data_IF_050442650583
#
_entry.id   IF_050442650583
#
_cell.length_a   1.000
_cell.length_b   1.000
_cell.length_c   1.000
_cell.angle_alpha   90.00
_cell.angle_beta   90.00
_cell.angle_gamma   90.00
#
_symmetry.space_group_name_H-M   'P 1'
#
loop_
_entity.id
_entity.type
_entity.pdbx_description
1 polymer ?
#
# COMPACT_ATOMS: atom_id res chain seq x y z
N UNK A 1 45.72 -28.81 61.46
CA UNK A 1 45.03 -29.56 60.48
C UNK A 1 44.61 -28.28 60.11
N UNK A 2 45.31 -27.71 58.79
CA UNK A 2 45.27 -26.15 58.70
C UNK A 2 44.06 -26.68 57.48
N UNK A 3 42.84 -25.79 57.47
CA UNK A 3 41.96 -25.47 56.72
C UNK A 3 41.73 -24.19 55.67
N UNK A 4 42.10 -24.29 54.71
CA UNK A 4 42.45 -22.38 54.00
C UNK A 4 41.06 -22.51 53.81
N UNK A 5 39.91 -21.01 54.21
CA UNK A 5 39.63 -20.22 54.03
C UNK A 5 39.53 -19.45 52.27
N UNK A 6 39.06 -19.90 51.32
CA UNK A 6 39.17 -19.03 50.09
C UNK A 6 38.07 -17.69 50.06
N UNK A 7 38.35 -16.25 50.15
CA UNK A 7 37.23 -15.93 50.01
C UNK A 7 37.25 -15.30 48.74
N UNK A 8 36.19 -15.82 47.84
CA UNK A 8 35.98 -15.01 46.66
C UNK A 8 35.18 -14.05 46.64
N UNK A 9 36.05 -12.78 46.01
CA UNK A 9 35.45 -11.12 45.76
C UNK A 9 34.69 -11.40 44.48
N UNK A 10 33.40 -11.33 44.68
CA UNK A 10 32.53 -11.09 43.15
C UNK A 10 32.44 -9.31 43.36
N UNK A 11 33.51 -9.19 42.39
CA UNK A 11 32.44 -7.85 41.75
C UNK A 11 31.78 -7.44 40.79
N UNK A 12 30.38 -7.39 41.39
CA UNK A 12 29.41 -6.50 40.85
C UNK A 12 29.66 -5.29 39.97
N UNK A 13 30.22 -5.48 38.58
CA UNK A 13 29.94 -4.06 37.82
C UNK A 13 28.87 -3.86 37.42
N UNK A 14 28.04 -2.68 38.17
CA UNK A 14 26.87 -2.17 37.36
C UNK A 14 27.50 -1.12 35.88
N UNK A 15 26.86 -2.14 35.06
CA UNK A 15 27.01 -1.42 33.03
C UNK A 15 25.90 -0.42 33.16
N UNK A 16 26.16 0.89 33.79
CA UNK A 16 25.32 1.60 33.58
C UNK A 16 24.61 1.84 31.50
N UNK A 17 24.33 1.53 31.59
CA UNK A 17 23.74 1.71 29.77
C UNK A 17 23.23 3.53 29.74
N UNK A 18 23.72 4.11 29.51
CA UNK A 18 23.28 5.33 29.01
C UNK A 18 23.13 5.27 27.43
N UNK A 19 22.17 5.65 27.08
CA UNK A 19 22.03 5.67 25.41
C UNK A 19 22.10 6.91 25.19
N UNK A 20 22.84 7.40 24.40
CA UNK A 20 22.87 8.71 24.29
C UNK A 20 21.88 8.60 22.71
N UNK A 21 20.77 9.50 22.84
CA UNK A 21 20.15 9.69 21.58
C UNK A 21 20.95 10.20 20.85
N UNK A 22 21.40 10.32 19.76
CA UNK A 22 21.55 11.09 18.80
C UNK A 22 20.30 11.74 18.06
N UNK A 23 20.19 12.76 17.47
CA UNK A 23 19.36 13.30 16.83
C UNK A 23 18.78 12.55 15.55
N UNK A 24 17.61 12.33 14.94
CA UNK A 24 17.59 11.56 13.38
C UNK A 24 18.21 12.87 12.71
N UNK A 25 18.30 12.64 11.55
CA UNK A 25 18.58 13.32 10.67
C UNK A 25 17.33 14.09 10.00
N UNK A 26 17.50 15.30 9.71
CA UNK A 26 16.43 16.49 9.28
C UNK A 26 16.38 15.86 7.33
N UNK A 27 15.49 14.71 7.03
CA UNK A 27 15.75 14.34 5.88
C UNK A 27 15.31 15.43 5.12
N UNK A 28 16.41 16.41 4.35
CA UNK A 28 16.49 17.57 3.39
C UNK A 28 17.30 17.02 2.39
N UNK A 29 17.33 15.73 2.03
CA UNK A 29 17.75 15.09 0.84
C UNK A 29 16.76 14.46 -0.11
N UNK A 30 16.51 15.08 -1.31
CA UNK A 30 16.28 14.84 -2.41
C UNK A 30 16.18 13.29 -2.74
N UNK A 31 15.65 12.48 -2.41
CA UNK A 31 15.63 11.18 -2.25
C UNK A 31 16.09 10.56 -3.69
N UNK A 32 17.11 10.28 -3.95
CA UNK A 32 17.86 9.25 -5.06
C UNK A 32 16.60 8.83 -5.52
N UNK A 33 16.56 8.76 -7.71
CA UNK A 33 15.28 8.71 -8.00
C UNK A 33 15.94 6.70 -8.07
N UNK A 34 14.23 6.56 -7.33
CA UNK A 34 14.83 5.04 -6.93
C UNK A 34 14.45 3.84 -8.61
N UNK A 35 16.01 3.65 -8.86
CA UNK A 35 15.96 3.25 -9.70
C UNK A 35 14.62 2.15 -10.50
N UNK A 36 13.82 2.77 -11.45
CA UNK A 36 12.34 2.35 -12.09
C UNK A 36 13.05 0.75 -12.73
N UNK A 37 12.83 0.22 -11.77
CA UNK A 37 13.30 -1.18 -11.68
C UNK A 37 12.98 -1.86 -12.85
N UNK A 38 12.37 -1.30 -13.80
CA UNK A 38 11.32 -1.82 -15.42
C UNK A 38 11.62 -1.11 -16.08
N UNK A 39 12.21 -0.03 -16.09
CA UNK A 39 12.29 1.19 -17.26
C UNK A 39 10.59 1.60 -17.90
N UNK A 40 9.61 1.82 -16.63
CA UNK A 40 8.42 2.61 -16.83
C UNK A 40 8.34 3.75 -16.57
N UNK A 41 8.55 4.70 -17.97
CA UNK A 41 8.39 6.19 -17.90
C UNK A 41 6.97 6.45 -17.15
N UNK A 42 6.90 6.58 -15.90
CA UNK A 42 5.85 6.69 -15.07
C UNK A 42 5.07 8.24 -15.84
N UNK A 43 5.66 8.91 -16.06
CA UNK A 43 5.11 10.17 -16.32
C UNK A 43 3.93 10.07 -17.71
N UNK A 44 4.68 9.18 -18.48
CA UNK A 44 3.80 8.89 -19.81
C UNK A 44 2.66 7.79 -19.58
N UNK A 45 2.31 7.66 -18.23
CA UNK A 45 1.21 7.14 -17.54
C UNK A 45 0.25 7.96 -16.67
N UNK A 46 1.30 9.38 -16.63
CA UNK A 46 0.15 10.21 -15.52
C UNK A 46 0.95 9.94 -14.29
N UNK A 47 1.67 9.22 -13.91
CA UNK A 47 1.87 9.12 -12.14
C UNK A 47 3.60 9.71 -12.06
N UNK A 48 3.57 10.68 -11.05
CA UNK A 48 4.17 11.09 -10.95
C UNK A 48 4.76 10.97 -9.17
N UNK A 49 6.13 9.89 -9.40
CA UNK A 49 6.36 9.07 -8.21
C UNK A 49 7.16 10.50 -7.13
N UNK A 50 7.08 11.83 -7.46
CA UNK A 50 7.89 12.50 -6.85
C UNK A 50 6.81 13.17 -5.58
N UNK A 51 6.82 12.74 -4.61
CA UNK A 51 5.91 14.11 -3.46
C UNK A 51 6.32 15.00 -3.27
N UNK A 52 5.21 16.12 -3.15
CA UNK A 52 4.68 17.55 -3.51
C UNK A 52 4.97 17.69 -2.16
N UNK A 53 5.62 18.85 -1.21
CA UNK A 53 5.29 18.71 0.04
C UNK A 53 5.26 18.07 1.38
N UNK A 54 4.10 18.04 2.88
CA UNK A 54 4.31 17.12 3.60
C UNK A 54 3.45 16.04 3.37
N UNK A 55 3.53 14.71 3.65
CA UNK A 55 2.56 13.68 4.04
C UNK A 55 1.12 14.37 4.72
N UNK A 56 1.51 15.09 5.86
CA UNK A 56 0.59 15.17 7.00
C UNK A 56 -0.64 16.97 6.10
N UNK A 57 0.49 17.61 5.05
CA UNK A 57 -0.27 18.65 4.94
C UNK A 57 -1.26 17.57 3.70
N UNK A 58 -0.38 16.96 2.53
CA UNK A 58 -1.30 16.79 1.67
C UNK A 58 -2.33 15.95 2.30
N UNK A 59 -2.77 14.58 3.17
CA UNK A 59 -4.11 14.55 3.85
C UNK A 59 -4.54 15.28 4.34
N UNK A 60 -4.20 16.55 5.03
CA UNK A 60 -5.02 17.31 5.61
C UNK A 60 -5.91 18.11 3.79
N UNK A 61 -5.30 18.42 3.24
CA UNK A 61 -5.62 19.24 1.74
C UNK A 61 -6.60 18.48 1.23
N UNK A 62 -6.05 17.13 1.22
CA UNK A 62 -7.80 15.74 0.57
C UNK A 62 -8.95 15.78 1.13
N UNK A 63 -8.15 16.16 2.77
CA UNK A 63 -9.97 15.95 3.65
C UNK A 63 -10.63 16.96 3.45
N UNK A 64 -9.90 18.45 3.14
CA UNK A 64 -10.37 19.60 2.71
C UNK A 64 -11.46 19.77 1.51
N UNK A 65 -10.54 18.97 0.39
CA UNK A 65 -11.11 19.17 -0.79
C UNK A 65 -12.35 18.07 -0.95
N UNK A 66 -11.97 16.83 -0.33
CA UNK A 66 -13.52 16.06 -0.06
C UNK A 66 -14.74 16.87 0.33
N UNK A 67 -14.73 18.07 1.49
CA UNK A 67 -15.67 18.70 2.61
C UNK A 67 -15.93 19.45 0.96
N UNK A 68 -15.15 20.21 -0.02
CA UNK A 68 -15.64 21.24 -0.38
C UNK A 68 -16.09 21.06 -1.79
N UNK A 69 -16.52 20.11 -2.76
CA UNK A 69 -17.19 19.53 -3.32
C UNK A 69 -17.89 18.69 -4.01
N UNK A 70 -17.85 17.73 -5.28
CA UNK A 70 -18.34 16.85 -5.65
C UNK A 70 -17.32 15.75 -6.02
N UNK A 71 -16.81 15.50 -5.44
CA UNK A 71 -15.51 14.45 -5.94
C UNK A 71 -15.63 13.42 -7.08
N UNK A 72 -15.04 12.99 -8.23
CA UNK A 72 -15.24 12.12 -8.91
C UNK A 72 -14.39 11.16 -8.65
N UNK A 73 -14.45 9.69 -9.25
CA UNK A 73 -13.83 8.73 -9.41
C UNK A 73 -12.09 8.81 -9.65
N UNK A 74 -11.83 9.78 -10.68
CA UNK A 74 -10.62 10.58 -11.23
C UNK A 74 -10.21 11.27 -9.66
N UNK A 75 -10.79 12.06 -9.24
CA UNK A 75 -10.49 12.29 -8.22
C UNK A 75 -9.54 11.73 -6.93
N UNK A 76 -10.30 10.70 -7.05
CA UNK A 76 -9.74 9.57 -5.52
C UNK A 76 -8.67 9.06 -6.29
N UNK A 77 -8.53 8.63 -8.12
CA UNK A 77 -7.56 8.07 -8.33
C UNK A 77 -6.31 9.06 -8.11
N UNK A 78 -6.42 10.37 -8.51
CA UNK A 78 -5.64 11.69 -8.44
C UNK A 78 -4.86 11.37 -7.25
N UNK A 79 -5.93 11.60 -6.03
CA UNK A 79 -5.52 11.49 -4.79
C UNK A 79 -4.85 10.16 -4.02
N UNK A 80 -4.58 9.47 -4.86
CA UNK A 80 -4.14 7.84 -3.92
C UNK A 80 -3.00 8.24 -5.10
N UNK A 81 -3.03 7.82 -6.13
CA UNK A 81 -2.12 7.48 -7.32
C UNK A 81 -0.60 8.70 -7.10
N UNK A 82 -1.53 9.67 -7.12
CA UNK A 82 -0.27 11.24 -7.29
C UNK A 82 -0.06 11.79 -6.07
N UNK A 83 -1.11 12.08 -4.97
CA UNK A 83 -0.48 12.80 -3.62
C UNK A 83 -0.60 11.81 -3.09
N UNK A 84 -0.54 10.81 -2.58
CA UNK A 84 -0.76 9.58 -1.38
C UNK A 84 0.71 8.90 -1.47
N UNK A 85 0.57 7.69 -2.80
CA UNK A 85 1.44 6.58 -3.09
C UNK A 85 2.80 7.35 -3.05
N UNK A 86 2.97 8.76 -3.84
CA UNK A 86 4.43 8.87 -4.11
C UNK A 86 5.32 9.27 -3.01
N UNK A 87 4.61 9.34 -1.84
CA UNK A 87 5.41 9.33 -0.49
C UNK A 87 5.60 8.41 -0.05
N UNK A 88 5.04 6.87 -0.50
CA UNK A 88 4.83 5.64 0.17
C UNK A 88 5.99 4.92 -0.78
N UNK A 89 6.22 4.84 -1.80
CA UNK A 89 7.28 4.91 -3.11
C UNK A 89 8.88 4.68 -2.29
N UNK A 90 9.03 3.01 -2.18
CA UNK A 90 10.35 3.05 -1.93
C UNK A 90 10.22 2.55 -0.30
N UNK A 91 9.27 2.54 0.43
CA UNK A 91 8.84 2.18 1.63
C UNK A 91 9.21 0.86 1.47
N UNK A 92 10.00 0.12 2.67
CA UNK A 92 10.38 -1.21 2.95
C UNK A 92 9.23 -2.10 3.25
N UNK A 93 9.26 -3.22 2.67
CA UNK A 93 8.23 -4.59 2.75
C UNK A 93 8.97 -5.40 3.91
N UNK A 94 7.92 -5.48 4.96
CA UNK A 94 8.26 -6.68 5.98
C UNK A 94 6.67 -7.37 6.01
N UNK A 95 6.71 -8.64 6.41
CA UNK A 95 5.32 -9.49 6.36
C UNK A 95 4.71 -9.26 7.49
N UNK A 96 5.24 -8.49 8.70
CA UNK A 96 4.87 -7.88 9.55
C UNK A 96 4.04 -6.62 10.24
N UNK A 97 5.13 -5.61 8.82
CA UNK A 97 4.92 -4.35 8.91
C UNK A 97 3.65 -3.83 8.59
N UNK A 98 3.62 -3.32 10.05
CA UNK A 98 2.15 -2.27 9.97
C UNK A 98 2.39 -0.80 9.70
N UNK A 99 3.49 -0.17 9.36
CA UNK A 99 3.75 1.57 10.14
C UNK A 99 2.47 2.35 8.54
N UNK A 100 2.29 3.39 9.74
CA UNK A 100 1.06 4.37 8.93
C UNK A 100 2.02 5.51 8.49
N UNK A 101 3.39 5.81 8.62
CA UNK A 101 4.32 6.76 8.03
C UNK A 101 4.89 5.96 6.96
N UNK A 102 5.11 6.79 5.72
CA UNK A 102 5.91 6.15 4.76
C UNK A 102 7.51 6.22 4.81
N UNK A 103 8.03 5.51 4.56
CA UNK A 103 9.26 5.21 4.92
C UNK A 103 10.06 5.45 6.00
N UNK A 104 9.36 5.36 7.08
CA UNK A 104 9.59 5.37 8.77
C UNK A 104 9.18 3.82 8.87
N UNK A 105 10.27 2.88 8.96
CA UNK A 105 9.71 1.15 9.28
C UNK A 105 9.22 0.76 7.99
N UNK A 106 8.74 -0.58 8.54
CA UNK A 106 8.07 -2.01 7.26
C UNK A 106 6.66 -1.02 6.89
N UNK A 107 6.11 -1.71 5.70
CA UNK A 107 4.74 -2.00 5.45
C UNK A 107 4.98 -3.39 4.40
N UNK A 108 3.43 -4.08 4.76
CA UNK A 108 2.92 -5.52 4.15
C UNK A 108 2.18 -5.24 3.12
N UNK A 109 2.03 -6.19 1.75
CA UNK A 109 1.47 -5.84 0.80
C UNK A 109 -0.13 -5.28 1.72
N UNK A 110 -1.17 -5.35 2.69
CA UNK A 110 -2.41 -5.47 2.68
C UNK A 110 -2.47 -4.24 3.54
N UNK A 111 -1.51 -4.05 4.23
CA UNK A 111 -1.65 -2.94 5.01
C UNK A 111 -0.69 -1.42 3.97
N UNK A 112 0.24 -1.76 3.00
CA UNK A 112 0.04 -0.88 2.00
C UNK A 112 -1.20 -0.60 1.16
N UNK A 113 -2.10 -1.36 0.69
CA UNK A 113 -3.25 -1.05 0.07
C UNK A 113 -4.39 0.07 1.01
N UNK A 114 -4.70 -1.04 2.55
CA UNK A 114 -5.78 -0.33 3.44
C UNK A 114 -5.20 1.07 4.19
N UNK A 115 -3.94 1.26 3.92
CA UNK A 115 -3.57 2.22 4.87
C UNK A 115 -3.43 3.45 3.57
N UNK A 116 -3.01 3.44 2.38
CA UNK A 116 -3.18 4.39 1.72
C UNK A 116 -4.41 5.02 1.17
N UNK A 117 -5.62 3.79 1.17
CA UNK A 117 -7.03 4.01 0.83
C UNK A 117 -7.36 4.99 2.12
N UNK A 118 -7.04 4.19 3.58
CA UNK A 118 -7.83 5.28 4.15
C UNK A 118 -7.12 6.21 4.45
N UNK A 119 -5.94 6.80 3.90
CA UNK A 119 -5.28 7.88 4.05
C UNK A 119 -5.67 9.17 2.89
N UNK A 120 -6.56 8.35 1.61
CA UNK A 120 -6.98 9.09 0.35
C UNK A 120 -8.14 9.66 1.41
N UNK A 121 -8.49 9.22 2.11
CA UNK A 121 -10.00 9.27 2.99
C UNK A 121 -11.37 8.37 2.92
N UNK A 122 -10.87 6.82 2.20
CA UNK A 122 -12.10 6.15 2.61
C UNK A 122 -11.54 5.63 4.06
N UNK A 123 -12.86 5.55 4.43
CA UNK A 123 -13.34 5.13 5.95
C UNK A 123 -13.59 4.01 6.40
N UNK A 124 -12.62 3.23 6.29
CA UNK A 124 -12.28 1.99 6.27
C UNK A 124 -11.24 1.79 7.54
N UNK A 125 -11.42 0.50 8.25
CA UNK A 125 -10.32 0.01 9.49
C UNK A 125 -9.08 -0.77 8.11
N UNK A 126 -8.25 0.22 8.68
CA UNK A 126 -7.00 -0.54 7.98
C UNK A 126 -6.42 -1.64 8.43
N UNK A 127 -6.30 -2.01 9.73
CA UNK A 127 -6.13 -3.49 10.88
C UNK A 127 -7.18 -4.55 10.06
N UNK A 128 -7.99 -4.30 10.50
CA UNK A 128 -8.89 -5.29 9.92
C UNK A 128 -9.06 -5.57 8.02
N UNK A 129 -8.72 -4.96 7.51
CA UNK A 129 -8.78 -5.22 5.96
C UNK A 129 -7.69 -5.60 5.82
N UNK A 130 -6.62 -5.51 6.13
CA UNK A 130 -5.09 -5.90 5.86
C UNK A 130 -4.60 -7.47 6.41
N UNK A 131 -5.71 -7.84 7.29
CA UNK A 131 -5.42 -8.63 8.37
C UNK A 131 -6.28 -10.16 7.13
N UNK A 132 -7.33 -9.48 6.11
CA UNK A 132 -8.27 -10.63 5.50
C UNK A 132 -7.51 -10.81 4.21
N UNK A 133 -7.58 -12.25 3.67
CA UNK A 133 -7.00 -12.60 2.53
C UNK A 133 -7.78 -11.58 1.39
N UNK A 134 -7.01 -11.85 -0.03
CA UNK A 134 -7.50 -10.87 -1.01
C UNK A 134 -9.24 -10.84 -1.53
N UNK A 135 -9.77 -12.30 -1.14
CA UNK A 135 -10.86 -12.20 -1.60
C UNK A 135 -11.48 -11.19 -0.89
N UNK A 136 -12.12 -11.58 0.72
CA UNK A 136 -12.32 -10.61 1.24
C UNK A 136 -11.96 -9.07 1.47
N UNK A 137 -10.88 -8.80 1.10
CA UNK A 137 -10.30 -7.72 1.01
C UNK A 137 -11.37 -7.19 -0.51
N UNK A 138 -11.15 -7.72 -1.62
CA UNK A 138 -11.75 -7.42 -2.74
C UNK A 138 -13.40 -7.27 -2.35
N UNK A 139 -13.93 -7.81 -1.72
CA UNK A 139 -15.41 -7.72 -1.54
C UNK A 139 -16.16 -6.82 -0.41
N UNK A 140 -14.76 -6.43 0.08
CA UNK A 140 -14.78 -4.92 1.18
C UNK A 140 -14.86 -3.77 0.46
N UNK A 141 -13.98 -3.46 -0.47
CA UNK A 141 -13.87 -2.50 -1.21
C UNK A 141 -15.09 -2.79 -2.63
N UNK A 142 -15.28 -4.06 -3.02
CA UNK A 142 -16.28 -3.88 -4.09
C UNK A 142 -17.62 -3.23 -3.34
N UNK A 143 -18.03 -3.63 -2.14
CA UNK A 143 -19.40 -3.22 -1.55
C UNK A 143 -20.32 -3.98 -1.67
N UNK A 144 -20.57 -4.58 -2.82
CA UNK A 144 -21.31 -5.84 -3.78
C UNK A 144 -20.44 -7.10 -4.41
N UNK A 145 -21.53 -7.94 -4.39
CA UNK A 145 -20.70 -8.75 -5.26
C UNK A 145 -20.96 -8.41 -7.13
N UNK A 146 -20.86 -7.31 -7.29
CA UNK A 146 -21.37 -7.07 -9.05
C UNK A 146 -19.85 -6.06 -9.29
N UNK A 147 -19.25 -5.83 -8.41
CA UNK A 147 -17.90 -5.28 -8.05
C UNK A 147 -16.50 -5.88 -8.12
N UNK A 148 -16.83 -6.94 -7.97
CA UNK A 148 -15.87 -7.71 -8.20
C UNK A 148 -15.67 -8.98 -8.93
N UNK A 149 -14.46 -9.70 -9.52
CA UNK A 149 -14.31 -10.58 -10.63
C UNK A 149 -13.43 -11.93 -9.72
N UNK A 150 -13.70 -12.72 -9.89
CA UNK A 150 -12.42 -14.10 -9.51
C UNK A 150 -11.95 -14.86 -10.79
N UNK A 151 -10.90 -14.44 -11.37
CA UNK A 151 -10.35 -15.67 -12.67
C UNK A 151 -9.05 -16.23 -12.15
N UNK A 152 -8.98 -16.97 -12.75
CA UNK A 152 -8.04 -18.14 -13.00
C UNK A 152 -7.26 -18.37 -14.12
N UNK A 153 -5.84 -18.21 -13.39
CA UNK A 153 -4.94 -17.71 -14.45
C UNK A 153 -4.45 -17.18 -15.06
N UNK A 154 -3.17 -16.96 -15.08
CA UNK A 154 -2.60 -15.36 -15.46
C UNK A 154 -3.47 -14.93 -17.56
N UNK A 155 -2.77 -16.33 -18.42
CA UNK A 155 -3.61 -15.75 -20.13
C UNK A 155 -5.16 -15.70 -19.55
N UNK A 156 -6.03 -16.34 -19.07
CA UNK A 156 -7.47 -15.82 -18.49
C UNK A 156 -7.80 -14.13 -18.15
N UNK A 157 -6.69 -14.18 -17.32
CA UNK A 157 -6.49 -12.40 -16.89
C UNK A 157 -6.18 -11.81 -17.96
N UNK A 158 -5.38 -11.72 -18.85
CA UNK A 158 -4.26 -11.18 -19.70
C UNK A 158 -5.75 -10.80 -20.67
N UNK A 159 -7.08 -12.11 -20.81
CA UNK A 159 -8.10 -11.69 -21.73
C UNK A 159 -8.75 -11.20 -21.55
N UNK A 160 -9.22 -11.36 -19.92
CA UNK A 160 -10.19 -10.51 -19.59
C UNK A 160 -10.07 -8.93 -19.35
N UNK A 161 -8.60 -8.68 -19.13
CA UNK A 161 -7.80 -7.47 -18.94
C UNK A 161 -8.02 -6.56 -20.11
N UNK A 162 -8.17 -6.97 -21.16
CA UNK A 162 -7.83 -6.50 -22.32
C UNK A 162 -9.52 -6.45 -22.98
N UNK A 163 -10.41 -7.12 -22.71
CA UNK A 163 -11.72 -7.28 -23.52
C UNK A 163 -12.65 -6.36 -22.38
N UNK A 164 -12.07 -5.91 -21.15
CA UNK A 164 -13.62 -5.75 -20.58
C UNK A 164 -12.59 -4.92 -19.20
N UNK A 165 -11.88 -4.48 -19.05
CA UNK A 165 -11.33 -3.62 -18.16
C UNK A 165 -11.09 -2.07 -18.80
N UNK A 166 -11.01 -1.12 -18.33
CA UNK A 166 -10.95 0.59 -19.02
C UNK A 166 -10.08 0.70 -17.74
N UNK A 167 -9.31 2.18 -18.42
CA UNK A 167 -8.58 2.97 -17.56
C UNK A 167 -8.93 3.43 -16.61
N UNK A 168 -8.26 3.14 -15.23
CA UNK A 168 -8.69 3.21 -14.05
C UNK A 168 -7.71 2.35 -13.12
N UNK A 169 -8.31 2.91 -11.49
CA UNK A 169 -7.36 1.99 -10.68
C UNK A 169 -8.22 1.02 -9.76
N UNK A 170 -7.85 -0.06 -9.39
CA UNK A 170 -8.57 -1.59 -9.39
C UNK A 170 -7.97 -1.72 -8.10
N UNK A 171 -8.22 -2.99 -7.26
CA UNK A 171 -7.96 -3.63 -6.91
C UNK A 171 -7.48 -5.00 -7.11
N UNK A 172 -6.41 -5.48 -6.49
CA UNK A 172 -6.11 -7.10 -6.76
C UNK A 172 -5.66 -8.25 -5.83
N UNK A 173 -6.16 -9.08 -5.38
CA UNK A 173 -6.14 -10.05 -4.72
C UNK A 173 -5.65 -11.38 -5.48
N UNK A 174 -4.34 -11.94 -5.07
CA UNK A 174 -3.32 -13.00 -5.55
C UNK A 174 -3.95 -13.89 -4.46
N UNK A 175 -3.11 -15.31 -4.73
CA UNK A 175 -3.00 -16.30 -3.72
C UNK A 175 -2.43 -16.28 -2.06
N UNK A 176 -1.12 -15.27 -2.36
CA UNK A 176 -0.95 -15.05 -1.20
C UNK A 176 -0.29 -13.55 -1.08
N UNK A 177 -0.66 -12.43 -1.77
CA UNK A 177 -0.37 -11.20 -2.04
C UNK A 177 -1.41 -10.35 -2.62
N UNK A 178 -1.42 -9.15 -2.18
CA UNK A 178 -2.00 -7.93 -2.73
C UNK A 178 -1.62 -6.82 -3.26
N UNK A 179 -2.45 -5.76 -4.23
CA UNK A 179 -2.32 -5.20 -4.15
C UNK A 179 -2.63 -3.66 -5.76
N UNK A 180 -2.78 -2.71 -5.64
CA UNK A 180 -3.26 -1.99 -6.23
C UNK A 180 -3.22 -2.48 -8.20
N UNK A 181 -4.27 -2.66 -9.01
CA UNK A 181 -3.71 -2.89 -10.64
C UNK A 181 -4.10 -1.38 -11.44
N UNK A 182 -2.75 -0.70 -11.70
CA UNK A 182 -3.72 0.62 -12.55
C UNK A 182 -3.07 -0.11 -13.84
N UNK A 183 -4.82 0.48 -14.60
CA UNK A 183 -4.75 0.17 -16.58
C UNK A 183 -4.47 1.70 -16.64
N UNK A 184 -3.40 1.31 -17.75
CA UNK A 184 -3.53 2.95 -18.72
C UNK A 184 -3.15 2.75 -19.67
N UNK A 185 -4.05 2.86 -20.60
CA UNK A 185 -3.88 2.95 -22.43
C UNK A 185 -3.81 1.59 -22.50
N UNK A 186 -4.65 0.38 -21.93
CA UNK A 186 -4.70 -1.02 -22.25
C UNK A 186 -3.71 -1.91 -21.37
N UNK A 187 -2.79 -1.19 -20.81
CA UNK A 187 -1.86 -1.92 -20.36
C UNK A 187 -2.12 -1.74 -18.83
N UNK A 188 -1.93 -2.86 -17.60
CA UNK A 188 -2.07 -3.04 -16.61
C UNK A 188 -0.73 -3.01 -15.79
N UNK A 189 -0.65 -2.39 -14.53
CA UNK A 189 0.76 -2.22 -13.64
C UNK A 189 0.64 -2.27 -12.24
N UNK A 190 1.29 -3.24 -11.90
CA UNK A 190 1.11 -3.67 -10.36
C UNK A 190 1.87 -2.90 -9.50
N UNK A 191 0.83 -2.18 -9.09
CA UNK A 191 1.52 -1.28 -7.28
C UNK A 191 1.39 -1.54 -6.24
N UNK A 192 2.21 -2.05 -5.46
CA UNK A 192 2.29 -2.80 -4.31
C UNK A 192 3.53 -2.73 -3.51
N UNK A 193 3.63 -3.18 -2.22
CA UNK A 193 4.76 -3.41 -1.47
C UNK A 193 5.27 -5.01 -1.20
N UNK A 194 6.43 -4.91 -2.60
CA UNK A 194 7.06 -5.89 -2.92
C UNK A 194 7.73 -6.46 -2.28
N UNK A 195 7.67 -8.09 -1.79
CA UNK A 195 8.26 -9.03 -0.91
C UNK A 195 9.10 -9.67 -1.75
N UNK A 196 9.56 -9.68 -2.89
CA UNK A 196 10.65 -10.09 -3.61
C UNK A 196 11.95 -8.90 -3.82
N UNK A 197 11.85 -7.46 -3.50
CA UNK A 197 12.16 -6.79 -4.29
C UNK A 197 12.27 -5.57 -2.90
N UNK A 198 11.95 -6.42 -1.80
CA UNK A 198 11.59 -5.21 -0.02
C UNK A 198 11.35 -4.18 -0.38
N UNK A 199 10.23 -3.39 -1.13
CA UNK A 199 9.82 -2.07 -1.03
C UNK A 199 8.62 -1.79 -1.85
N UNK A 200 8.06 -0.99 -1.54
CA UNK A 200 6.67 -0.37 -2.11
C UNK A 200 7.35 0.16 -3.55
N UNK A 201 6.95 -0.53 -4.98
CA UNK A 201 6.96 -0.17 -6.35
C UNK A 201 6.01 -0.12 -7.05
N UNK A 202 5.93 -0.43 -8.43
CA UNK A 202 5.32 -0.27 -9.35
C UNK A 202 6.02 -1.20 -10.55
N UNK A 203 5.39 -1.99 -11.70
CA UNK A 203 5.05 -2.99 -12.41
C UNK A 203 4.51 -3.43 -13.46
N UNK A 204 4.94 -3.92 -14.51
CA UNK A 204 3.96 -4.10 -15.43
C UNK A 204 3.65 -5.75 -14.97
N UNK A 205 2.11 -5.52 -14.63
CA UNK A 205 1.37 -7.05 -14.17
C UNK A 205 1.90 -8.02 -14.58
N UNK A 206 1.25 -7.88 -16.15
CA UNK A 206 1.63 -9.43 -16.53
C UNK A 206 3.15 -10.02 -16.67
N UNK A 207 4.14 -9.27 -16.28
CA UNK A 207 5.23 -9.85 -15.98
C UNK A 207 6.24 -9.90 -15.07
N UNK A 208 5.40 -8.95 -14.09
CA UNK A 208 5.65 -9.21 -12.77
C UNK A 208 6.30 -10.71 -12.61
N UNK A 209 7.13 -11.12 -11.72
CA UNK A 209 7.36 -12.15 -10.50
C UNK A 209 6.40 -12.32 -9.65
N UNK A 210 6.28 -11.13 -8.65
CA UNK A 210 5.35 -10.57 -7.63
C UNK A 210 3.63 -10.80 -8.25
N UNK A 211 3.55 -11.07 -9.44
CA UNK A 211 2.14 -10.49 -9.62
C UNK A 211 1.71 -12.39 -10.29
N UNK A 212 2.50 -13.18 -9.98
CA UNK A 212 2.37 -14.73 -10.81
C UNK A 212 1.09 -15.30 -9.76
N UNK A 213 0.31 -16.38 -9.96
CA UNK A 213 -0.59 -16.26 -8.88
C UNK A 213 -1.70 -17.27 -9.66
N UNK A 214 -2.28 -18.27 -9.11
CA UNK A 214 -3.25 -19.13 -9.85
C UNK A 214 -4.50 -18.57 -9.76
N UNK A 215 -4.86 -17.61 -9.15
CA UNK A 215 -6.07 -17.02 -8.71
C UNK A 215 -5.93 -15.19 -8.98
N UNK A 216 -6.46 -14.96 -9.70
CA UNK A 216 -6.74 -13.47 -9.15
C UNK A 216 -8.34 -12.49 -8.51
N UNK A 217 -8.70 -11.78 -7.82
CA UNK A 217 -10.01 -10.92 -7.23
C UNK A 217 -9.59 -9.82 -7.44
N UNK A 218 -10.12 -9.38 -8.83
CA UNK A 218 -10.42 -8.04 -8.91
C UNK A 218 -11.33 -7.03 -8.14
N UNK A 219 -11.32 -6.05 -7.66
CA UNK A 219 -12.79 -5.39 -6.95
C UNK A 219 -12.37 -3.80 -7.75
N UNK A 220 -13.50 -3.43 -8.39
CA UNK A 220 -13.48 -1.90 -8.91
C UNK A 220 -13.38 -0.66 -7.92
N UNK A 221 -12.27 0.26 -7.81
CA UNK A 221 -12.23 1.08 -6.77
C UNK A 221 -13.05 2.46 -7.59
N UNK A 222 -12.21 3.21 -8.59
CA UNK A 222 -12.76 4.19 -9.06
C UNK A 222 -13.80 4.25 -9.99
N UNK A 223 -14.22 3.28 -10.60
CA UNK A 223 -15.79 3.30 -11.27
C UNK A 223 -16.92 2.50 -10.22
N UNK A 224 -16.26 2.29 -9.09
CA UNK A 224 -17.55 1.83 -8.07
C UNK A 224 -17.87 2.75 -7.33
N UNK A 225 -19.06 3.34 -7.98
CA UNK A 225 -20.52 4.43 -7.14
C UNK A 225 -20.66 4.21 -6.14
N UNK A 226 -20.68 2.99 -5.52
CA UNK A 226 -21.21 2.93 -3.96
C UNK A 226 -20.11 2.92 -2.94
N UNK A 227 -18.76 2.63 -3.38
CA UNK A 227 -17.56 3.06 -2.74
C UNK A 227 -16.88 4.57 -2.86
N UNK A 228 -17.25 4.92 -4.47
CA UNK A 228 -17.04 6.35 -4.17
C UNK A 228 -18.59 7.36 -3.26
N UNK A 229 -19.38 6.57 -3.29
CA UNK A 229 -20.09 7.32 -2.47
C UNK A 229 -19.97 7.57 -1.25
N UNK A 230 -19.78 6.23 -0.42
CA UNK A 230 -19.45 6.13 1.30
C UNK A 230 -18.44 6.96 1.05
N UNK A 231 -17.12 7.18 0.18
CA UNK A 231 -15.84 7.96 0.17
C UNK A 231 -16.16 9.25 0.43
N UNK A 232 -16.68 9.84 -0.44
CA UNK A 232 -17.93 11.46 -0.39
C UNK A 232 -18.62 11.64 0.51
N UNK A 233 -19.08 10.72 1.57
CA UNK A 233 -20.45 11.28 2.25
C UNK A 233 -19.15 10.76 3.72
N UNK A 234 -17.93 10.19 3.63
CA UNK A 234 -16.92 9.50 4.88
C UNK A 234 -18.10 8.20 5.40
N UNK A 235 -19.09 7.94 4.89
CA UNK A 235 -19.50 6.59 5.64
C UNK A 235 -18.75 5.47 5.41
N UNK A 236 -19.18 4.64 6.45
CA UNK A 236 -17.67 3.50 6.73
C UNK A 236 -18.18 2.34 5.55
N UNK A 237 -16.76 2.37 5.67
CA UNK A 237 -17.18 0.93 4.54
C UNK A 237 -16.44 -0.44 5.37
N UNK A 238 -17.63 -1.32 5.23
CA UNK A 238 -17.63 -2.73 6.48
C UNK A 238 -16.20 -3.33 5.80
N UNK A 239 -15.96 -3.80 6.72
CA UNK A 239 -14.44 -5.34 6.07
C UNK A 239 -15.65 -6.36 6.49
N UNK A 240 -15.72 -7.19 5.16
CA UNK A 240 -15.69 -8.68 5.16
C UNK A 240 -14.83 -9.69 5.98
N UNK A 241 -15.20 -10.21 7.12
CA UNK A 241 -14.84 -10.93 7.86
C UNK A 241 -14.66 -12.05 7.86
N UNK A 242 -14.50 -13.15 7.86
CA UNK A 242 -14.80 -14.72 8.28
C UNK A 242 -15.11 -14.87 9.53
#
# INVERSE_FOLDING_TARGET
>A
MRILIVLLLIASTHISCSAESKPLPELSGVLPDPPDSLGIDSLSIGLNFRPNGSYESTKTSIRKRMQAGQNSGADLENYLLNEIIPFWYGTPWDFNGYTAIPNQGEIACGYFVSTTLQHAGININRYHLAQQGGLNEAKSLAITDEHYETIYGIDQLAKVLKERYVDGLYFVGLDNHVGFLYIKHGTPYFLHSNYIENRVMIEKALTAPAFQSTIYVIADITTNELLLEKWRTGAVVNVVRN
#
